data_IF_632670373959
#
_entry.id   IF_632670373959
#
_cell.length_a   1.000
_cell.length_b   1.000
_cell.length_c   1.000
_cell.angle_alpha   90.00
_cell.angle_beta   90.00
_cell.angle_gamma   90.00
#
_symmetry.space_group_name_H-M   'P 1'
#
loop_
_entity.id
_entity.type
_entity.pdbx_description
1 polymer ?
#
# COMPACT_ATOMS: atom_id res chain seq x y z
N UNK A 1 -24.47 -0.78 -2.51
CA UNK A 1 -24.71 0.48 -3.04
C UNK A 1 -23.67 1.36 -2.73
N UNK A 2 -23.11 2.24 -3.30
CA UNK A 2 -21.62 3.16 -2.75
C UNK A 2 -22.23 4.58 -1.86
N UNK A 3 -21.63 4.36 -0.69
CA UNK A 3 -22.24 5.92 -0.05
C UNK A 3 -22.13 6.65 -0.16
N UNK A 4 -23.07 7.48 -0.43
CA UNK A 4 -22.89 9.36 -0.51
C UNK A 4 -22.05 10.03 -0.27
N UNK A 5 -21.35 9.64 0.73
CA UNK A 5 -19.84 10.06 1.30
C UNK A 5 -18.99 9.67 0.41
N UNK A 6 -18.95 8.85 -0.32
CA UNK A 6 -17.90 8.14 -1.63
C UNK A 6 -18.39 9.37 -2.75
N UNK A 7 -16.92 9.71 -3.55
CA UNK A 7 -17.17 9.54 -5.08
C UNK A 7 -15.99 9.25 -5.78
N UNK A 8 -16.23 8.43 -6.42
CA UNK A 8 -16.12 8.14 -7.96
C UNK A 8 -15.58 9.17 -9.04
N UNK A 9 -14.50 9.06 -9.41
CA UNK A 9 -14.16 10.06 -10.91
C UNK A 9 -15.08 9.13 -12.04
N UNK A 10 -15.10 9.82 -12.55
CA UNK A 10 -16.21 10.06 -14.14
C UNK A 10 -14.99 9.05 -14.56
N UNK A 11 -13.77 9.09 -14.59
CA UNK A 11 -12.69 8.07 -15.32
C UNK A 11 -12.97 6.54 -14.74
N UNK A 12 -13.29 6.79 -13.35
CA UNK A 12 -13.40 5.06 -12.48
C UNK A 12 -14.96 5.02 -12.51
N UNK A 13 -15.81 5.30 -12.86
CA UNK A 13 -17.09 5.23 -13.44
C UNK A 13 -16.94 4.29 -14.95
N UNK A 14 -16.65 4.96 -15.86
CA UNK A 14 -16.36 4.80 -17.15
C UNK A 14 -15.37 3.39 -17.23
N UNK A 15 -14.57 3.67 -16.29
CA UNK A 15 -13.62 2.20 -16.68
C UNK A 15 -14.31 0.64 -15.83
N UNK A 16 -14.97 1.15 -15.19
CA UNK A 16 -15.91 -0.01 -14.52
C UNK A 16 -17.16 -0.40 -15.26
N UNK A 17 -17.37 0.70 -16.06
CA UNK A 17 -18.31 0.07 -17.05
C UNK A 17 -18.51 -0.36 -18.00
N UNK A 18 -17.27 -0.91 -18.53
CA UNK A 18 -16.17 -1.04 -19.63
C UNK A 18 -15.35 -2.10 -19.19
N UNK A 19 -15.27 -2.56 -18.21
CA UNK A 19 -14.50 -3.68 -17.37
C UNK A 19 -13.18 -3.27 -17.42
N UNK A 20 -12.83 -2.13 -17.78
CA UNK A 20 -11.03 -2.18 -18.05
C UNK A 20 -10.49 -2.24 -16.24
N UNK A 21 -9.20 -2.41 -16.54
CA UNK A 21 -8.01 -2.76 -15.42
C UNK A 21 -8.57 -1.33 -14.34
N UNK A 22 -8.38 -1.32 -13.32
CA UNK A 22 -7.88 -0.65 -12.05
C UNK A 22 -6.99 -0.84 -11.29
N UNK A 23 -6.18 0.42 -10.63
CA UNK A 23 -5.79 0.30 -9.27
C UNK A 23 -6.04 0.81 -8.73
N UNK A 24 -6.05 0.37 -7.49
CA UNK A 24 -6.08 1.90 -6.20
C UNK A 24 -4.66 1.95 -6.06
N UNK A 25 -4.26 3.03 -5.26
CA UNK A 25 -3.35 3.86 -4.81
C UNK A 25 -3.80 4.66 -3.71
N UNK A 26 -2.62 4.59 -2.78
CA UNK A 26 -2.90 4.71 -1.60
C UNK A 26 -2.49 6.68 -1.25
N UNK A 27 -2.66 7.73 -0.71
CA UNK A 27 -2.89 8.70 -0.31
C UNK A 27 -1.58 9.56 1.18
N UNK A 28 -1.90 8.39 2.15
CA UNK A 28 -0.72 8.75 3.30
C UNK A 28 0.42 8.99 2.61
N UNK A 29 1.37 8.13 1.63
CA UNK A 29 2.67 8.75 1.33
C UNK A 29 2.67 9.93 0.92
N UNK A 30 1.88 10.22 0.16
CA UNK A 30 1.65 12.17 -0.27
C UNK A 30 1.75 12.64 0.83
N UNK A 31 0.66 12.66 1.87
CA UNK A 31 0.59 13.78 3.10
C UNK A 31 1.44 13.57 4.45
N UNK A 32 2.11 12.05 4.35
CA UNK A 32 2.64 11.97 5.82
C UNK A 32 3.84 11.30 5.50
N UNK A 33 4.17 10.38 3.92
CA UNK A 33 5.35 9.68 3.86
C UNK A 33 6.22 10.54 3.10
N UNK A 34 6.46 11.26 2.27
CA UNK A 34 7.59 12.12 1.75
C UNK A 34 7.76 13.34 1.93
N UNK A 35 8.64 13.89 2.17
CA UNK A 35 9.02 15.55 2.22
C UNK A 35 8.50 16.12 0.62
N UNK A 36 7.84 17.24 0.55
CA UNK A 36 7.98 17.98 -0.71
C UNK A 36 9.39 18.50 -1.38
N UNK A 37 9.21 18.58 -2.72
CA UNK A 37 8.06 17.73 -3.58
C UNK A 37 8.30 16.63 -4.19
N UNK A 38 9.15 15.60 -3.76
CA UNK A 38 8.61 14.76 -4.39
C UNK A 38 7.55 13.82 -3.96
N UNK A 39 6.75 14.28 -2.45
CA UNK A 39 5.12 13.63 -2.73
C UNK A 39 4.39 13.79 -3.79
N UNK A 40 4.27 14.80 -4.48
CA UNK A 40 3.45 15.11 -5.87
C UNK A 40 4.16 14.73 -7.02
N UNK A 41 5.04 14.62 -7.06
CA UNK A 41 5.71 14.36 -7.95
C UNK A 41 5.71 12.48 -8.21
N UNK A 42 5.94 12.34 -7.33
CA UNK A 42 6.00 10.54 -7.04
C UNK A 42 4.14 10.20 -7.12
N UNK A 43 3.29 11.03 -6.40
CA UNK A 43 1.84 10.43 -6.78
C UNK A 43 1.56 10.60 -8.65
N UNK A 44 1.94 11.63 -9.48
CA UNK A 44 1.97 11.97 -10.46
C UNK A 44 2.41 10.70 -11.45
N UNK A 45 3.80 10.26 -11.09
CA UNK A 45 4.73 9.57 -11.40
C UNK A 45 3.90 7.79 -11.41
N UNK A 46 3.35 7.34 -10.25
CA UNK A 46 3.04 6.32 -10.00
C UNK A 46 1.70 5.97 -10.76
N UNK A 47 0.66 7.23 -11.07
CA UNK A 47 -0.28 7.08 -12.09
C UNK A 47 0.25 7.34 -13.13
N UNK A 48 0.98 8.05 -13.77
CA UNK A 48 1.72 7.72 -15.23
C UNK A 48 1.89 5.94 -15.51
N UNK A 49 2.45 5.68 -14.65
CA UNK A 49 3.25 4.47 -14.41
C UNK A 49 2.01 3.18 -14.75
N UNK A 50 1.12 3.50 -13.92
CA UNK A 50 -0.16 2.27 -13.90
C UNK A 50 -0.66 2.78 -15.60
N UNK A 51 -0.83 4.06 -15.84
CA UNK A 51 -1.31 4.54 -17.11
C UNK A 51 -0.95 4.21 -18.46
N UNK A 52 0.56 4.05 -18.27
CA UNK A 52 1.44 3.23 -19.25
C UNK A 52 1.22 1.91 -19.99
N UNK A 53 0.86 1.33 -18.60
CA UNK A 53 0.45 -0.13 -18.94
C UNK A 53 -1.26 -0.04 -19.32
N UNK A 54 -2.33 0.92 -19.50
CA UNK A 54 -3.26 0.88 -20.15
C UNK A 54 -4.14 0.15 -19.20
N UNK A 55 -3.64 0.62 -17.74
CA UNK A 55 -4.60 0.39 -16.74
C UNK A 55 -4.91 1.92 -15.82
N UNK A 56 -5.95 2.06 -15.38
CA UNK A 56 -6.98 3.02 -15.24
C UNK A 56 -6.70 3.44 -13.57
N UNK A 57 -5.59 4.66 -12.95
CA UNK A 57 -5.12 4.54 -11.42
C UNK A 57 -6.33 5.44 -11.03
N UNK A 58 -6.20 4.90 -9.56
CA UNK A 58 -7.24 5.18 -8.73
C UNK A 58 -6.97 5.53 -7.45
N UNK A 59 -6.19 6.70 -7.19
CA UNK A 59 -5.49 7.30 -6.06
C UNK A 59 -6.85 7.89 -5.26
N UNK A 60 -6.64 6.89 -3.38
CA UNK A 60 -8.12 7.09 -2.96
C UNK A 60 -7.56 8.13 -1.82
N UNK A 61 -7.97 9.37 -1.68
CA UNK A 61 -7.91 10.26 -0.34
C UNK A 61 -8.80 11.17 -0.15
N UNK A 62 -9.58 12.06 0.72
CA UNK A 62 -10.14 12.35 1.37
C UNK A 62 -10.53 14.02 1.42
N UNK A 63 -11.27 14.80 0.78
CA UNK A 63 -10.94 16.05 0.60
C UNK A 63 -12.53 16.62 0.89
N UNK A 64 -12.98 17.78 2.13
CA UNK A 64 -13.79 18.49 2.18
C UNK A 64 -14.33 17.48 3.01
N UNK A 65 -14.52 16.14 3.60
CA UNK A 65 -14.88 15.03 4.43
C UNK A 65 -15.60 14.31 3.03
N UNK A 66 -15.36 14.40 2.02
CA UNK A 66 -15.47 13.25 0.92
C UNK A 66 -14.58 12.35 0.37
N UNK A 67 -14.65 10.63 0.59
CA UNK A 67 -13.88 10.02 0.03
C UNK A 67 -13.83 10.16 -1.65
N UNK A 68 -12.73 10.40 -2.10
CA UNK A 68 -12.54 10.28 -3.89
C UNK A 68 -11.75 9.21 -3.88
N UNK A 69 -12.20 8.67 -5.12
CA UNK A 69 -11.78 7.51 -5.93
C UNK A 69 -10.85 8.00 -6.79
N UNK A 70 -9.99 7.86 -7.36
CA UNK A 70 -9.68 8.21 -8.57
C UNK A 70 -9.93 9.83 -8.64
N UNK A 71 -8.20 10.56 -7.43
CA UNK A 71 -8.52 11.76 -7.31
C UNK A 71 -8.08 13.01 -9.01
N UNK A 72 -8.58 13.86 -9.10
CA UNK A 72 -8.08 14.19 -10.32
C UNK A 72 -6.56 15.31 -9.90
N UNK A 73 -5.99 15.72 -11.14
CA UNK A 73 -4.46 16.76 -10.87
C UNK A 73 -4.94 17.68 -9.50
N UNK A 74 -5.57 18.29 -9.86
CA UNK A 74 -5.73 19.63 -9.03
C UNK A 74 -6.26 19.11 -6.87
N UNK A 75 -6.80 17.50 -7.12
CA UNK A 75 -6.90 17.32 -5.75
C UNK A 75 -5.89 16.80 -5.35
N UNK A 76 -5.27 16.08 -6.23
CA UNK A 76 -3.84 16.04 -5.39
C UNK A 76 -2.85 16.69 -5.25
N UNK A 77 -2.74 18.01 -5.95
CA UNK A 77 -2.07 19.23 -5.70
C UNK A 77 -2.46 19.98 -4.52
N UNK A 78 -3.57 19.69 -4.14
CA UNK A 78 -4.28 20.32 -2.64
C UNK A 78 -4.60 19.51 -1.59
N UNK A 79 -4.09 18.09 -1.87
CA UNK A 79 -3.69 16.96 -0.70
C UNK A 79 -2.31 17.27 -0.40
N UNK A 80 -1.39 17.06 -1.58
CA UNK A 80 0.06 17.21 -1.51
C UNK A 80 0.39 19.10 -0.57
N UNK A 81 0.01 19.99 -0.82
CA UNK A 81 -0.24 20.59 -0.22
C UNK A 81 -0.51 21.68 1.03
N UNK A 82 -1.63 20.61 1.27
CA UNK A 82 -2.65 21.25 2.41
C UNK A 82 -1.63 20.94 3.97
N UNK A 83 -1.67 22.21 4.86
CA UNK A 83 -1.06 22.21 5.51
C UNK A 83 -1.72 21.08 6.73
N UNK A 84 -2.87 21.20 6.86
CA UNK A 84 -3.04 20.04 8.14
C UNK A 84 -4.14 18.83 7.37
N UNK A 85 -3.48 18.12 7.07
CA UNK A 85 -3.71 16.55 6.67
C UNK A 85 -4.29 15.38 7.97
N UNK A 86 -5.32 15.11 7.70
CA UNK A 86 -5.11 13.67 8.58
C UNK A 86 -4.84 12.24 8.14
N UNK A 87 -4.61 11.63 8.95
CA UNK A 87 -4.21 10.01 8.57
C UNK A 87 -5.28 9.24 8.12
N UNK A 88 -6.12 9.07 7.36
CA UNK A 88 -7.30 8.08 7.39
C UNK A 88 -7.21 6.65 7.36
N UNK A 89 -7.22 5.84 8.70
CA UNK A 89 -7.38 5.23 8.85
C UNK A 89 -8.84 4.73 9.00
N UNK A 90 -8.79 2.96 9.33
CA UNK A 90 -10.41 2.69 9.91
C UNK A 90 -11.14 3.37 11.11
N UNK A 91 -10.94 3.93 11.83
CA UNK A 91 -11.19 4.87 12.64
C UNK A 91 -11.51 5.91 12.48
N UNK A 92 -10.83 6.68 11.43
CA UNK A 92 -10.95 8.16 10.99
C UNK A 92 -11.88 8.76 10.51
N UNK A 93 -12.54 7.80 9.39
CA UNK A 93 -13.72 8.01 8.25
C UNK A 93 -15.03 8.97 8.91
N UNK A 94 -15.34 8.36 9.61
CA UNK A 94 -16.58 8.91 10.48
C UNK A 94 -15.94 10.54 11.30
N UNK A 95 -14.99 10.78 11.84
CA UNK A 95 -14.42 11.45 12.70
C UNK A 95 -14.29 13.04 11.54
N UNK A 96 -13.42 12.61 10.28
CA UNK A 96 -13.06 13.58 9.06
C UNK A 96 -14.41 13.62 7.97
N UNK A 97 -15.13 12.91 7.90
CA UNK A 97 -16.16 13.33 7.65
C UNK A 97 -17.14 14.02 7.83
N UNK A 98 -17.17 14.15 9.58
CA UNK A 98 -18.10 14.55 10.24
C UNK A 98 -17.44 16.48 10.12
N UNK A 99 -15.85 16.41 10.37
CA UNK A 99 -15.47 17.53 10.75
C UNK A 99 -15.31 17.99 9.01
N UNK A 100 -15.34 17.20 7.85
CA UNK A 100 -15.34 18.05 6.50
C UNK A 100 -13.85 17.93 6.49
N UNK A 101 -12.66 17.39 6.97
CA UNK A 101 -11.54 17.52 6.44
C UNK A 101 -10.84 16.74 5.43
N UNK A 102 -9.59 17.17 4.91
CA UNK A 102 -8.59 16.64 4.52
C UNK A 102 -7.86 15.87 4.98
N UNK A 103 -7.43 14.78 4.32
CA UNK A 103 -6.87 13.59 4.44
C UNK A 103 -5.96 12.57 3.44
N UNK A 104 -4.92 12.11 3.36
CA UNK A 104 -4.64 10.54 2.83
C UNK A 104 -4.67 9.52 3.74
N UNK A 105 -5.44 8.54 2.52
CA UNK A 105 -5.79 6.90 2.87
C UNK A 105 -4.51 6.14 3.40
N UNK A 106 -3.98 5.47 4.55
CA UNK A 106 -3.50 4.92 4.72
C UNK A 106 -3.83 3.16 4.18
N UNK A 107 -3.09 2.63 4.34
CA UNK A 107 -3.20 1.31 3.31
C UNK A 107 -4.72 0.65 3.75
N UNK A 108 -5.44 0.52 5.04
CA UNK A 108 -6.57 0.00 5.83
C UNK A 108 -7.34 1.02 4.77
N UNK A 109 -7.13 2.65 5.27
CA UNK A 109 -7.91 3.71 4.56
C UNK A 109 -8.76 3.19 2.83
N UNK A 110 -7.25 3.03 2.14
CA UNK A 110 -7.51 2.78 0.89
C UNK A 110 -8.37 1.18 0.46
N UNK A 111 -7.87 -0.17 1.35
CA UNK A 111 -8.80 -1.00 1.49
C UNK A 111 -10.09 -0.64 1.42
N UNK A 112 -10.44 -0.22 2.69
CA UNK A 112 -12.50 0.08 2.88
C UNK A 112 -12.86 1.03 1.22
N UNK A 113 -12.08 1.85 0.82
CA UNK A 113 -12.10 2.57 0.20
C UNK A 113 -12.53 1.93 -1.17
N UNK A 114 -11.57 0.86 -1.70
CA UNK A 114 -11.22 0.38 -2.85
C UNK A 114 -12.49 -0.84 -2.99
N UNK A 115 -12.57 -1.46 -1.58
CA UNK A 115 -13.53 -2.50 -1.47
C UNK A 115 -14.98 -1.92 -1.90
N UNK A 116 -15.13 -0.80 -1.09
CA UNK A 116 -16.71 -0.05 -1.42
C UNK A 116 -16.97 0.10 -2.66
N UNK A 117 -15.83 0.36 -3.28
CA UNK A 117 -16.15 0.66 -4.59
C UNK A 117 -15.77 -0.33 -5.82
N UNK A 118 -15.59 -1.43 -5.23
CA UNK A 118 -15.69 -2.73 -5.97
C UNK A 118 -14.67 -2.67 -6.81
N UNK A 119 -13.25 -1.87 -6.32
CA UNK A 119 -11.61 -2.33 -6.76
C UNK A 119 -11.10 -3.71 -6.49
N UNK A 120 -10.84 -4.04 -7.59
CA UNK A 120 -9.82 -5.52 -6.88
C UNK A 120 -8.36 -5.79 -7.07
N UNK A 121 -7.30 -4.70 -6.81
CA UNK A 121 -5.92 -4.55 -7.02
C UNK A 121 -5.64 -2.95 -6.51
N UNK A 122 -4.65 -2.96 -5.88
CA UNK A 122 -4.07 -1.84 -4.58
C UNK A 122 -2.70 -1.85 -4.81
N UNK A 123 -1.70 -1.23 -5.16
CA UNK A 123 -0.55 -1.05 -5.22
C UNK A 123 0.05 -0.25 -4.15
N UNK A 124 0.81 -0.49 -2.97
CA UNK A 124 1.35 0.26 -1.98
C UNK A 124 2.93 0.14 -1.42
N UNK A 125 3.73 1.15 -1.17
CA UNK A 125 4.93 0.84 -0.77
C UNK A 125 4.86 -0.26 -0.29
N UNK A 126 5.12 -0.36 1.32
CA UNK A 126 4.49 -1.41 1.89
C UNK A 126 3.44 -1.41 3.34
N UNK A 127 3.03 -2.58 3.47
CA UNK A 127 2.29 -2.28 5.00
C UNK A 127 2.39 -1.87 6.21
N UNK A 128 1.49 -1.76 7.15
CA UNK A 128 1.86 -1.92 8.19
C UNK A 128 1.81 -2.86 9.18
N UNK A 129 2.65 -3.68 10.20
CA UNK A 129 2.25 -4.75 10.84
C UNK A 129 2.59 -4.61 12.40
N UNK A 130 2.83 -5.26 13.11
CA UNK A 130 2.97 -5.62 14.34
C UNK A 130 4.52 -4.57 14.76
N UNK A 131 4.35 -3.61 15.60
CA UNK A 131 5.48 -2.78 16.06
C UNK A 131 6.80 -3.68 16.74
N UNK A 132 8.19 -3.39 16.78
CA UNK A 132 8.96 -4.15 17.83
C UNK A 132 8.58 -3.88 19.00
N UNK A 133 8.72 -4.63 20.35
CA UNK A 133 8.95 -4.78 21.59
C UNK A 133 7.30 -3.62 21.74
N UNK A 134 6.61 -3.91 20.99
CA UNK A 134 5.14 -3.29 21.17
C UNK A 134 4.03 -4.44 20.64
N UNK A 135 4.15 -5.53 21.01
CA UNK A 135 2.91 -6.86 20.79
C UNK A 135 1.91 -6.20 20.06
N UNK A 136 1.04 -5.61 21.28
CA UNK A 136 -0.18 -5.17 21.04
C UNK A 136 -0.36 -3.87 19.96
N UNK A 137 0.69 -2.98 19.50
CA UNK A 137 0.31 -1.93 18.96
C UNK A 137 0.61 -2.73 17.06
N UNK A 138 -0.82 -2.99 16.58
CA UNK A 138 -0.97 -4.02 15.65
C UNK A 138 -1.43 -2.49 14.53
N UNK A 139 -0.85 -2.17 13.44
CA UNK A 139 -1.37 -2.28 12.22
C UNK A 139 -2.92 -2.38 12.01
N UNK A 140 -4.08 -1.28 12.23
CA UNK A 140 -5.16 -1.26 11.54
C UNK A 140 -4.86 -2.33 9.84
N UNK A 141 -4.02 -2.15 8.99
CA UNK A 141 -3.47 -2.54 7.63
C UNK A 141 -3.75 -4.06 7.96
N UNK A 142 -3.57 -5.00 8.92
CA UNK A 142 -3.84 -6.59 9.00
C UNK A 142 -4.89 -6.86 9.29
N UNK A 143 -5.33 -6.40 9.75
CA UNK A 143 -7.64 -6.30 9.92
C UNK A 143 -7.43 -6.28 8.65
N UNK A 144 -7.83 -5.19 7.64
CA UNK A 144 -8.17 -4.88 6.73
C UNK A 144 -7.65 -5.85 5.59
N UNK A 145 -6.76 -6.48 5.71
CA UNK A 145 -6.09 -6.94 4.83
C UNK A 145 -7.37 -8.28 4.96
N UNK A 146 -6.93 -8.97 6.46
CA UNK A 146 -8.10 -10.23 6.39
C UNK A 146 -10.02 -10.22 5.56
N UNK A 147 -10.31 -8.47 5.42
CA UNK A 147 -11.18 -8.13 5.18
C UNK A 147 -11.98 -7.43 3.41
N UNK A 148 -11.15 -7.96 2.96
CA UNK A 148 -10.56 -6.99 1.85
C UNK A 148 -10.44 -7.87 0.61
N UNK A 149 -11.48 -8.49 -0.46
CA UNK A 149 -10.90 -9.12 -1.33
C UNK A 149 -9.81 -8.12 -2.69
N UNK A 150 -9.15 -7.86 -2.30
CA UNK A 150 -8.00 -7.54 -3.24
C UNK A 150 -6.72 -8.29 -3.61
N UNK A 151 -6.13 -7.88 -4.51
CA UNK A 151 -4.74 -8.25 -4.57
C UNK A 151 -4.09 -7.48 -3.59
N UNK A 152 -3.13 -6.97 -3.03
CA UNK A 152 -2.07 -6.00 -2.74
C UNK A 152 -0.70 -6.38 -3.22
N UNK A 153 -0.47 -5.17 -3.83
CA UNK A 153 1.06 -5.39 -4.24
C UNK A 153 2.04 -4.58 -3.35
N UNK A 154 3.08 -4.77 -2.83
CA UNK A 154 3.79 -4.63 -2.03
C UNK A 154 5.42 -4.90 -2.06
N UNK A 155 6.04 -4.40 -1.18
CA UNK A 155 7.21 -4.78 -0.75
C UNK A 155 7.70 -5.39 0.64
N UNK A 156 6.64 -5.86 0.82
CA UNK A 156 6.36 -6.54 2.23
C UNK A 156 5.88 -5.54 3.40
N UNK A 157 6.04 -5.46 4.86
CA UNK A 157 6.05 -4.93 5.94
C UNK A 157 7.14 -4.09 5.66
N UNK A 158 6.44 -2.64 6.58
CA UNK A 158 7.80 -1.29 6.66
C UNK A 158 9.20 -1.92 7.44
N UNK A 159 9.90 -1.54 6.74
CA UNK A 159 11.45 -2.69 7.73
C UNK A 159 11.36 -1.94 9.23
N UNK A 160 10.84 -1.17 9.24
CA UNK A 160 10.82 -0.94 10.96
C UNK A 160 10.03 -1.89 11.66
N UNK A 161 9.43 -2.73 11.77
CA UNK A 161 8.21 -3.51 12.02
C UNK A 161 8.65 -4.72 12.51
N UNK A 162 8.25 -5.44 13.17
CA UNK A 162 8.71 -7.02 13.46
C UNK A 162 7.85 -7.74 12.10
N UNK A 163 8.60 -8.68 11.82
CA UNK A 163 8.18 -9.06 10.26
C UNK A 163 7.43 -10.48 10.67
N UNK A 164 8.57 -11.19 11.57
CA UNK A 164 7.98 -12.96 11.88
C UNK A 164 6.95 -11.87 12.64
N UNK A 165 6.57 -11.37 13.71
CA UNK A 165 5.13 -11.40 14.36
C UNK A 165 4.05 -10.88 13.10
N UNK A 166 4.80 -10.27 12.20
CA UNK A 166 3.33 -9.83 10.98
C UNK A 166 2.97 -10.72 10.40
N UNK A 167 4.04 -11.46 9.85
CA UNK A 167 3.78 -12.49 8.96
C UNK A 167 2.40 -13.91 9.85
N UNK A 168 2.67 -13.78 11.60
CA UNK A 168 2.01 -14.52 12.16
C UNK A 168 0.43 -13.99 12.11
N UNK A 169 0.52 -13.22 11.99
CA UNK A 169 -0.87 -12.11 12.26
C UNK A 169 -1.95 -12.53 11.01
N UNK A 170 -0.55 -11.84 10.09
CA UNK A 170 -1.23 -11.99 8.43
C UNK A 170 -1.62 -13.57 8.13
N UNK A 171 -1.65 -15.08 8.65
CA UNK A 171 -1.61 -16.27 9.05
C UNK A 171 -2.98 -16.42 9.62
N UNK A 172 -3.30 -15.67 10.68
CA UNK A 172 -4.21 -15.49 11.69
C UNK A 172 -5.42 -15.58 11.09
N UNK A 173 -5.33 -14.01 10.13
CA UNK A 173 -6.57 -13.00 9.10
C UNK A 173 -6.95 -13.88 8.24
N UNK A 174 -6.15 -15.11 7.31
CA UNK A 174 -6.08 -15.81 6.50
C UNK A 174 -5.88 -15.12 5.13
N UNK A 175 -4.73 -14.46 5.53
CA UNK A 175 -4.08 -13.51 4.38
C UNK A 175 -2.89 -14.88 3.78
N UNK A 176 -2.84 -15.20 2.33
CA UNK A 176 -1.76 -15.70 1.82
C UNK A 176 -1.08 -14.50 1.26
N UNK A 177 0.15 -14.96 1.80
CA UNK A 177 1.70 -14.40 1.26
C UNK A 177 1.96 -14.83 -0.15
N UNK A 178 2.17 -14.32 -1.14
CA UNK A 178 2.25 -14.35 -2.86
C UNK A 178 3.77 -13.84 -2.84
N UNK A 179 4.85 -14.79 -2.75
CA UNK A 179 6.26 -14.24 -3.66
C UNK A 179 6.28 -13.97 -5.02
N UNK A 180 6.23 -13.06 -5.07
CA UNK A 180 6.26 -12.39 -7.05
C UNK A 180 7.84 -12.44 -7.14
N UNK A 181 8.09 -14.08 -8.10
CA UNK A 181 9.70 -14.20 -8.30
C UNK A 181 11.07 -13.96 -7.26
N UNK A 182 9.97 -14.60 -5.73
CA UNK A 182 10.70 -14.74 -4.54
C UNK A 182 10.33 -15.75 -4.05
N UNK A 183 11.29 -16.25 -3.30
CA UNK A 183 10.06 -17.56 -1.90
C UNK A 183 10.72 -17.20 -0.12
N UNK A 184 11.12 -15.74 -0.50
CA UNK A 184 11.00 -15.11 0.94
C UNK A 184 10.21 -13.66 0.79
N UNK A 185 9.72 -13.44 1.93
CA UNK A 185 8.89 -12.08 2.22
C UNK A 185 10.22 -10.90 2.31
N UNK A 186 10.16 -9.76 1.48
CA UNK A 186 11.03 -8.92 1.31
C UNK A 186 11.30 -7.98 2.86
N UNK A 187 12.25 -7.62 3.19
CA UNK A 187 12.51 -6.30 4.23
C UNK A 187 12.29 -5.16 3.57
N UNK A 188 11.32 -4.94 3.02
CA UNK A 188 11.09 -4.04 2.08
C UNK A 188 12.22 -3.15 1.52
N UNK A 189 13.09 -2.70 2.57
CA UNK A 189 14.47 -1.93 1.71
C UNK A 189 15.36 -3.00 1.21
N UNK A 190 15.35 -3.88 1.72
CA UNK A 190 16.17 -4.97 1.53
C UNK A 190 15.29 -6.23 0.65
N UNK A 191 16.35 -7.12 -0.35
CA UNK A 191 15.84 -8.26 -1.03
C UNK A 191 14.83 -9.36 -0.49
N UNK A 192 15.49 -8.99 0.83
CA UNK A 192 15.04 -11.21 1.36
C UNK A 192 15.13 -10.75 3.30
N UNK A 193 13.97 -11.64 3.77
CA UNK A 193 14.46 -11.49 5.25
C UNK A 193 15.07 -12.97 5.90
N UNK A 194 15.20 -13.51 4.84
CA UNK A 194 14.87 -15.36 5.44
C UNK A 194 13.97 -15.79 6.17
N UNK A 195 12.67 -15.10 5.60
CA UNK A 195 11.22 -15.25 5.99
C UNK A 195 10.75 -15.71 5.01
N UNK A 196 10.16 -17.02 5.56
CA UNK A 196 9.76 -17.42 3.84
C UNK A 196 7.96 -17.25 3.62
N UNK A 197 7.64 -17.13 2.38
CA UNK A 197 6.29 -16.53 1.76
C UNK A 197 5.93 -18.00 2.00
N UNK A 198 3.79 -17.76 1.98
CA UNK A 198 3.41 -18.97 1.66
C UNK A 198 3.27 -19.58 0.21
N UNK A 199 3.05 -18.77 -0.82
CA UNK A 199 3.54 -19.55 -2.35
C UNK A 199 3.97 -18.79 -3.46
N UNK A 200 5.24 -18.80 -4.28
CA UNK A 200 5.88 -18.15 -4.48
C UNK A 200 4.73 -18.34 -6.39
N UNK A 201 4.96 -16.66 -7.13
CA UNK A 201 4.15 -16.77 -8.73
C UNK A 201 5.47 -16.24 -8.96
N UNK A 202 5.44 -16.71 -10.45
CA UNK A 202 6.28 -16.12 -11.69
C UNK A 202 5.86 -15.10 -12.51
N UNK A 203 4.78 -15.26 -12.70
CA UNK A 203 3.58 -14.57 -13.57
C UNK A 203 2.57 -13.28 -12.77
N UNK A 204 2.54 -12.74 -13.94
CA UNK A 204 0.66 -11.40 -13.09
C UNK A 204 -0.64 -12.70 -13.30
N UNK A 205 -0.65 -13.49 -13.97
CA UNK A 205 -1.78 -14.56 -14.62
C UNK A 205 -1.52 -15.42 -13.49
N UNK A 206 -0.69 -15.76 -12.72
CA UNK A 206 -0.71 -17.15 -11.93
C UNK A 206 -1.01 -16.49 -10.43
N UNK A 207 -0.13 -14.81 -10.08
CA UNK A 207 -1.20 -14.26 -9.10
C UNK A 207 -2.27 -14.02 -9.46
N UNK A 208 -3.26 -13.65 -10.60
CA UNK A 208 -4.62 -14.04 -10.60
C UNK A 208 -5.35 -14.92 -10.70
N UNK A 209 -4.75 -16.29 -10.76
CA UNK A 209 -5.45 -17.46 -10.68
C UNK A 209 -5.66 -17.91 -9.24
N UNK A 210 -4.05 -17.15 -8.78
CA UNK A 210 -4.38 -17.48 -6.80
C UNK A 210 -5.55 -16.98 -6.37
N UNK A 211 -5.56 -15.27 -7.04
CA UNK A 211 -6.67 -14.55 -6.13
C UNK A 211 -8.34 -14.96 -6.63
N UNK A 212 -8.66 -15.23 -7.59
CA UNK A 212 -9.51 -15.64 -8.40
C UNK A 212 -9.87 -17.58 -7.51
N UNK A 213 -9.15 -18.12 -7.38
CA UNK A 213 -9.01 -19.19 -6.18
C UNK A 213 -9.72 -19.02 -4.84
N UNK A 214 -8.86 -18.16 -4.23
CA UNK A 214 -8.77 -17.63 -2.91
C UNK A 214 -10.58 -17.20 -2.78
N UNK A 215 -11.39 -16.10 -3.85
CA UNK A 215 -12.49 -15.90 -3.92
C UNK A 215 -13.30 -16.79 -4.25
N UNK A 216 -13.33 -17.09 -5.03
CA UNK A 216 -14.05 -18.22 -5.03
C UNK A 216 -14.08 -19.24 -4.20
N UNK A 217 -13.79 -19.58 -3.04
CA UNK A 217 -13.84 -20.13 -2.01
C UNK A 217 -14.77 -19.40 -0.93
N UNK A 218 -15.20 -18.22 -1.29
CA UNK A 218 -15.83 -17.39 -0.03
C UNK A 218 -15.08 -16.90 0.97
N UNK A 219 -14.12 -16.55 0.53
CA UNK A 219 -12.90 -16.34 1.36
C UNK A 219 -12.52 -15.15 1.20
N UNK A 220 -12.91 -14.00 1.84
CA UNK A 220 -12.78 -12.64 1.66
C UNK A 220 -11.26 -11.62 1.73
N UNK A 221 -10.39 -12.44 2.50
CA UNK A 221 -9.12 -11.76 2.64
C UNK A 221 -8.58 -11.34 1.36
N UNK A 222 -7.45 -10.31 1.71
CA UNK A 222 -7.02 -10.07 0.46
C UNK A 222 -6.27 -11.27 0.06
N UNK A 223 -5.31 -10.94 -1.60
CA UNK A 223 -3.50 -11.61 -1.52
C UNK A 223 -2.95 -11.23 -1.15
N UNK A 224 -2.14 -11.13 -0.24
CA UNK A 224 -0.85 -9.98 -0.10
C UNK A 224 0.44 -10.25 -1.44
N UNK A 225 0.94 -9.74 -1.86
CA UNK A 225 1.69 -10.20 -3.38
C UNK A 225 2.77 -9.06 -2.74
N UNK A 226 3.71 -10.08 -2.83
CA UNK A 226 5.40 -9.17 -2.21
C UNK A 226 5.99 -9.52 -3.09
N UNK A 227 6.83 -8.37 -3.57
CA UNK A 227 7.76 -7.88 -4.89
C UNK A 227 9.28 -7.69 -3.97
N UNK A 228 10.54 -8.22 -4.34
CA UNK A 228 11.38 -7.75 -3.65
C UNK A 228 11.88 -5.95 -4.67
N UNK A 229 12.45 -5.00 -3.65
CA UNK A 229 12.63 -3.79 -4.54
C UNK A 229 14.04 -4.26 -5.71
N UNK A 230 13.54 -3.36 -6.31
CA UNK A 230 14.63 -3.70 -7.25
C UNK A 230 16.50 -3.31 -6.87
N UNK A 231 17.02 -4.01 -7.59
CA UNK A 231 18.42 -4.86 -6.70
C UNK A 231 19.55 -3.45 -6.97
N UNK A 232 19.22 -2.67 -7.92
CA UNK A 232 20.01 -1.53 -8.00
C UNK A 232 19.88 -0.23 -6.67
N UNK A 233 18.94 -0.79 -6.11
CA UNK A 233 18.13 0.17 -5.31
C UNK A 233 18.16 -0.03 -3.47
N UNK A 234 18.39 -1.72 -3.95
CA UNK A 234 18.22 -2.49 -2.55
C UNK A 234 19.39 -2.08 -1.61
N UNK A 235 19.15 -1.92 -0.08
CA UNK A 235 19.94 -1.76 0.71
C UNK A 235 20.28 -3.06 1.26
N UNK A 236 21.86 -3.48 1.96
CA UNK A 236 22.09 -4.36 3.05
C UNK A 236 21.43 -4.70 3.87
N UNK A 237 20.77 -6.13 4.23
CA UNK A 237 19.64 -6.13 5.67
C UNK A 237 20.68 -5.64 6.77
N UNK A 238 21.69 -5.91 7.21
CA UNK A 238 22.76 -5.43 8.29
C UNK A 238 22.80 -3.58 8.20
N UNK A 239 22.65 -3.50 7.37
CA UNK A 239 22.95 -1.99 7.46
C UNK A 239 21.49 -1.24 7.82
N UNK A 240 21.00 -1.61 7.22
CA UNK A 240 19.55 -1.32 7.41
C UNK A 240 18.68 -1.42 8.95
N UNK A 241 19.19 -2.64 9.65
CA UNK A 241 19.16 -2.89 10.88
C UNK A 241 19.76 -1.59 11.90
N UNK A 242 21.05 -1.29 11.83
CA UNK A 242 22.05 -0.60 12.34
C UNK A 242 20.75 1.03 12.18
N UNK A 243 20.57 1.51 10.95
CA UNK A 243 19.49 2.21 11.07
C UNK A 243 18.58 2.75 11.89
N UNK A 244 17.97 1.58 11.70
CA UNK A 244 16.66 1.40 12.21
C UNK A 244 16.62 1.32 13.93
N UNK A 245 17.49 0.37 14.46
CA UNK A 245 17.79 0.71 15.75
C UNK A 245 18.29 1.74 16.26
N UNK A 246 18.76 2.53 15.79
CA UNK A 246 19.41 3.91 15.96
C UNK A 246 18.05 5.04 16.34
N UNK A 247 17.37 4.91 15.10
CA UNK A 247 15.88 5.80 14.82
C UNK A 247 14.90 4.97 15.78
N UNK A 248 14.71 4.21 16.28
CA UNK A 248 13.96 3.45 17.41
C UNK A 248 14.55 4.31 18.92
N UNK A 249 15.59 3.92 18.75
CA UNK A 249 16.37 4.37 20.17
C UNK A 249 16.25 6.19 20.26
N UNK A 250 16.07 6.94 19.33
CA UNK A 250 16.45 7.89 19.18
C UNK A 250 14.51 8.45 19.66
N UNK A 251 13.67 8.05 19.05
CA UNK A 251 11.90 7.82 19.05
C UNK A 251 11.88 7.72 20.39
N UNK A 252 12.12 7.02 21.20
CA UNK A 252 11.95 6.44 22.56
C UNK A 252 12.64 7.22 23.19
N UNK A 253 13.23 7.81 23.27
CA UNK A 253 13.74 9.09 23.95
C UNK A 253 13.56 10.54 23.55
N UNK A 254 12.43 10.73 22.40
CA UNK A 254 11.64 11.76 22.65
C UNK A 254 10.38 10.74 22.42
N UNK A 255 9.70 10.01 23.56
CA UNK A 255 8.23 10.07 23.56
C UNK A 255 7.56 9.86 22.45
N UNK A 256 7.85 9.21 21.60
CA UNK A 256 7.27 9.33 20.05
C UNK A 256 6.59 7.92 19.45
N UNK A 257 5.11 8.22 19.93
CA UNK A 257 4.15 6.88 19.72
C UNK A 257 2.98 7.25 18.63
N UNK A 258 2.90 5.75 18.21
CA UNK A 258 1.28 6.01 17.68
C UNK A 258 1.56 6.26 16.24
N UNK A 259 0.34 7.18 15.55
CA UNK A 259 0.46 7.18 14.52
C UNK A 259 1.56 8.14 14.27
N UNK A 260 2.50 8.78 14.88
CA UNK A 260 3.57 9.79 14.87
C UNK A 260 4.73 8.96 14.83
N UNK A 261 5.06 7.70 15.14
CA UNK A 261 5.90 7.11 14.93
C UNK A 261 6.65 6.35 13.52
N UNK A 262 6.06 6.03 12.51
CA UNK A 262 5.97 5.80 11.29
C UNK A 262 6.66 6.90 10.60
N UNK A 263 5.84 7.72 10.58
CA UNK A 263 6.90 8.86 9.46
C UNK A 263 7.98 9.63 10.12
N UNK A 264 8.43 9.36 11.47
CA UNK A 264 9.79 9.58 12.56
C UNK A 264 10.60 9.12 11.99
N UNK A 265 10.37 7.12 12.20
CA UNK A 265 11.39 6.34 11.84
C UNK A 265 11.53 6.46 10.70
N UNK A 266 10.80 6.21 9.50
CA UNK A 266 10.61 6.36 7.84
C UNK A 266 11.84 7.40 7.44
N UNK A 267 11.52 8.91 8.16
CA UNK A 267 12.30 9.92 8.12
C UNK A 267 13.54 9.85 8.93
N UNK A 268 14.00 9.54 9.60
CA UNK A 268 15.48 9.40 10.34
C UNK A 268 15.92 8.49 10.02
N UNK A 269 15.77 7.32 9.08
CA UNK A 269 15.97 6.12 8.67
C UNK A 269 16.81 6.96 7.58
N UNK A 270 15.90 7.59 6.67
CA UNK A 270 16.48 8.20 5.35
C UNK A 270 17.83 9.12 5.69
N UNK A 271 17.58 10.15 7.02
CA UNK A 271 18.63 11.07 7.19
C UNK A 271 19.95 9.68 7.71
N UNK A 272 19.86 8.83 8.18
CA UNK A 272 20.85 7.86 8.61
C UNK A 272 21.48 7.35 7.78
N UNK A 273 21.35 6.90 6.50
CA UNK A 273 21.17 6.33 5.23
C UNK A 273 21.85 7.36 4.22
N UNK A 274 21.82 8.28 4.29
CA UNK A 274 22.39 9.83 3.10
C UNK A 274 21.20 9.97 2.02
N UNK A 275 19.84 9.43 2.65
CA UNK A 275 18.86 9.55 1.76
C UNK A 275 18.78 7.86 0.83
N UNK A 276 20.10 7.25 1.00
CA UNK A 276 19.84 5.59 0.26
C UNK A 276 18.61 5.11 0.21
N UNK A 277 17.66 4.68 1.62
CA UNK A 277 16.28 4.19 2.11
C UNK A 277 15.51 5.33 1.02
N UNK A 278 15.42 6.42 1.42
CA UNK A 278 14.52 7.34 0.22
C UNK A 278 14.27 6.83 -1.45
N UNK A 279 15.68 6.90 -1.94
CA UNK A 279 15.98 5.97 -3.09
C UNK A 279 15.46 5.03 -2.92
N UNK A 280 15.22 3.67 -2.27
CA UNK A 280 14.31 2.20 -2.11
C UNK A 280 13.20 2.58 -2.44
N UNK A 281 13.02 3.74 -1.55
CA UNK A 281 11.47 3.62 -1.50
C UNK A 281 10.38 4.02 -2.41
N UNK A 282 11.48 5.09 -2.85
CA UNK A 282 10.40 5.54 -4.81
C UNK A 282 10.96 4.53 -5.39
N UNK A 283 11.77 3.61 -5.46
CA UNK A 283 12.22 2.56 -6.59
C UNK A 283 10.98 1.33 -6.66
N UNK A 284 10.81 1.07 -5.09
CA UNK A 284 9.80 -0.19 -4.58
C UNK A 284 8.58 0.39 -5.06
N UNK A 285 8.18 1.62 -5.03
CA UNK A 285 6.96 1.94 -5.25
C UNK A 285 6.60 2.47 -6.24
N UNK A 286 7.29 2.65 -7.52
CA UNK A 286 7.14 2.23 -8.78
C UNK A 286 6.95 0.84 -9.35
N UNK A 287 8.45 0.12 -8.83
CA UNK A 287 7.86 -1.33 -9.10
C UNK A 287 6.61 -1.97 -8.77
N UNK A 288 6.58 -1.50 -7.82
CA UNK A 288 4.77 -2.28 -7.36
C UNK A 288 3.49 -1.87 -7.99
N UNK A 289 3.46 -0.54 -8.12
CA UNK A 289 2.77 0.26 -9.27
C UNK A 289 2.79 -0.37 -10.61
N UNK A 290 3.51 -0.47 -11.24
CA UNK A 290 3.61 -1.23 -12.55
C UNK A 290 3.23 -2.55 -12.51
N UNK A 291 4.01 -3.26 -11.54
CA UNK A 291 2.99 -5.49 -11.25
C UNK A 291 1.80 -5.03 -11.06
N UNK A 292 1.35 -4.16 -10.08
CA UNK A 292 0.12 -3.95 -9.77
C UNK A 292 -1.01 -3.93 -11.09
N UNK A 293 -0.78 -2.80 -11.82
CA UNK A 293 -0.92 -2.68 -13.19
C UNK A 293 -1.09 -3.84 -14.29
N UNK A 294 0.10 -4.99 -14.54
CA UNK A 294 -0.24 -6.35 -15.05
C UNK A 294 -0.75 -7.00 -14.40
N UNK A 295 -0.68 -7.02 -13.11
CA UNK A 295 -2.07 -8.16 -12.29
C UNK A 295 -3.68 -7.58 -12.42
N UNK A 296 -3.76 -6.52 -12.27
CA UNK A 296 -5.04 -6.00 -13.19
C UNK A 296 -5.52 -6.01 -14.31
N UNK A 297 -4.93 -6.33 -15.27
CA UNK A 297 -4.78 -6.74 -16.80
C UNK A 297 -5.29 -8.37 -16.44
N UNK A 298 -4.71 -8.74 -15.85
CA UNK A 298 -4.80 -10.30 -16.21
C UNK A 298 -6.09 -10.89 -15.13
N UNK A 299 -6.61 -10.00 -13.95
CA UNK A 299 -7.87 -10.08 -13.53
C UNK A 299 -9.08 -9.68 -14.36
N UNK A 300 -8.86 -8.64 -15.34
CA UNK A 300 -10.15 -8.29 -15.69
C UNK A 300 -9.80 -9.04 -17.08
N UNK A 301 -9.40 -9.76 -17.23
CA UNK A 301 -9.34 -11.28 -18.69
C UNK A 301 -10.34 -11.98 -17.90
N UNK A 302 -11.77 -12.11 -17.90
CA UNK A 302 -12.85 -13.18 -17.74
C UNK A 302 -12.26 -14.59 -18.13
N UNK A 303 -12.48 -15.79 -17.13
CA UNK A 303 -11.76 -17.23 -17.13
C UNK A 303 -12.96 -17.48 -18.93
N UNK A 304 -13.81 -16.84 -18.91
CA UNK A 304 -14.41 -17.68 -20.36
C UNK A 304 -13.44 -17.44 -21.86
N UNK A 305 -12.64 -15.98 -21.62
CA UNK A 305 -11.74 -15.74 -22.60
C UNK A 305 -10.17 -16.25 -23.03
N UNK A 306 -9.74 -17.25 -22.09
CA UNK A 306 -9.45 -18.57 -22.82
C UNK A 306 -9.45 -19.51 -22.82
N UNK A 307 -10.20 -19.60 -24.23
CA UNK A 307 -9.85 -21.56 -25.07
C UNK A 307 -8.98 -21.33 -26.63
#
# INVERSE_FOLDING_TARGET
>A
MIPETFFLSPEIVKAQQFGQPIVALESAVITHGLPRPYNLELACELEAIVRHENVTPATVGLIDGKVHIGMSLAELQRLASEPKTRKISRRDFGIAIASKECGGTTVAGTLIAARIAGLRVFATGGIGGVHRDAPFDVSADLEELGRSPLVVVCAGAKAILDLPATLEVLETMGVPVVGFQTDEFPAFYSIGSSLPVTARANTPAEVANIARAQWKTGINSAVLVVVPPPAEYALPAAEVEIYIRKALQEADAKSIQGAAATPFLLNRVSELSGGASLQANLALLRNNARLAALIAKELSISAEGRL
#
